data_IF_638688074746
#
_entry.id   IF_638688074746
#
_cell.length_a   1.000
_cell.length_b   1.000
_cell.length_c   1.000
_cell.angle_alpha   90.00
_cell.angle_beta   90.00
_cell.angle_gamma   90.00
#
_symmetry.space_group_name_H-M   'P 1'
#
loop_
_entity.id
_entity.type
_entity.pdbx_description
1 polymer ?
#
# COMPACT_ATOMS: atom_id res chain seq x y z
N UNK A 1 -9.58 -3.43 18.24
CA UNK A 1 -10.76 -2.15 18.12
C UNK A 1 -10.05 -2.33 16.71
N UNK A 2 -10.64 -2.45 15.77
CA UNK A 2 -10.53 -2.22 13.94
C UNK A 2 -10.48 -0.43 13.59
N UNK A 3 -9.33 0.04 14.30
CA UNK A 3 -9.20 1.11 13.46
C UNK A 3 -9.17 0.80 11.92
N UNK A 4 -10.56 1.27 11.54
CA UNK A 4 -10.61 1.10 10.02
C UNK A 4 -9.92 2.49 9.66
N UNK A 5 -8.82 2.25 8.94
CA UNK A 5 -7.76 3.16 8.17
C UNK A 5 -8.82 3.80 7.44
N UNK A 6 -8.58 5.10 6.87
CA UNK A 6 -9.36 6.09 5.87
C UNK A 6 -8.92 5.71 4.87
N UNK A 7 -10.18 5.65 3.68
CA UNK A 7 -9.86 5.30 2.39
C UNK A 7 -8.46 5.97 1.90
N UNK A 8 -7.94 5.05 1.09
CA UNK A 8 -6.24 5.58 0.30
C UNK A 8 -6.31 6.98 -0.01
N UNK A 9 -7.36 7.42 -0.82
CA UNK A 9 -7.57 8.72 -1.66
C UNK A 9 -7.03 9.73 -0.68
N UNK A 10 -7.99 9.46 0.87
CA UNK A 10 -8.19 10.48 1.36
C UNK A 10 -6.76 10.69 2.16
N UNK A 11 -6.05 9.84 2.29
CA UNK A 11 -4.31 9.95 2.96
C UNK A 11 -3.84 10.43 1.96
N UNK A 12 -4.02 9.97 0.82
CA UNK A 12 -2.98 10.65 -0.75
C UNK A 12 -3.12 12.31 -0.47
N UNK A 13 -4.86 12.87 -0.40
CA UNK A 13 -5.49 13.86 -0.58
C UNK A 13 -4.85 15.01 0.33
N UNK A 14 -4.63 14.50 1.73
CA UNK A 14 -4.74 14.89 3.20
C UNK A 14 -3.35 15.46 3.09
N UNK A 15 -2.52 14.47 2.96
CA UNK A 15 -1.00 14.81 2.77
C UNK A 15 -0.56 15.52 1.68
N UNK A 16 -1.31 15.74 0.66
CA UNK A 16 -0.83 16.25 -0.87
C UNK A 16 0.43 15.36 -1.37
N UNK A 17 0.13 13.82 -1.44
CA UNK A 17 1.30 12.75 -1.65
C UNK A 17 1.28 12.92 -2.95
N UNK A 18 1.85 13.80 -3.44
CA UNK A 18 1.92 13.27 -5.26
C UNK A 18 3.73 12.75 -5.62
N UNK A 19 3.12 11.64 -6.79
CA UNK A 19 4.71 10.90 -7.25
C UNK A 19 5.17 11.55 -7.61
N UNK A 20 6.54 10.80 -6.92
CA UNK A 20 7.83 11.92 -7.81
C UNK A 20 8.20 11.13 -8.76
N UNK A 21 7.88 11.39 -10.12
CA UNK A 21 9.15 10.90 -11.24
C UNK A 21 10.22 10.41 -11.51
N UNK A 22 11.39 11.56 -10.37
CA UNK A 22 12.48 11.76 -10.28
C UNK A 22 13.00 10.32 -9.15
N UNK A 23 11.98 10.00 -8.27
CA UNK A 23 11.79 8.75 -6.99
C UNK A 23 11.51 7.69 -8.07
N UNK A 24 11.47 7.39 -9.13
CA UNK A 24 10.41 6.00 -9.70
C UNK A 24 9.05 6.29 -8.98
N UNK A 25 8.51 6.88 -8.41
CA UNK A 25 7.25 6.98 -7.47
C UNK A 25 6.11 6.46 -8.77
N UNK A 26 5.26 5.47 -8.29
CA UNK A 26 4.07 4.97 -9.06
C UNK A 26 3.46 3.92 -8.11
N UNK A 27 2.07 5.19 -7.82
CA UNK A 27 1.55 4.32 -6.76
C UNK A 27 0.31 3.61 -7.32
N UNK A 28 0.25 2.18 -6.62
CA UNK A 28 -0.87 1.38 -6.70
C UNK A 28 -2.19 1.75 -5.61
N UNK A 29 -3.40 2.07 -6.65
CA UNK A 29 -3.90 2.67 -6.28
C UNK A 29 -5.21 1.45 -6.40
N UNK A 30 -5.14 0.79 -7.22
CA UNK A 30 -6.54 -0.27 -7.67
C UNK A 30 -6.26 -1.39 -5.97
N UNK A 31 -7.02 -1.58 -5.10
CA UNK A 31 -7.01 -2.60 -4.42
C UNK A 31 -7.37 -4.02 -4.69
N UNK A 32 -7.61 -4.05 -5.92
CA UNK A 32 -7.71 -5.85 -6.03
C UNK A 32 -6.45 -6.42 -6.53
N UNK A 33 -5.60 -4.98 -7.11
CA UNK A 33 -4.07 -5.69 -7.36
C UNK A 33 -3.07 -5.64 -6.43
N UNK A 34 -3.02 -4.95 -5.78
CA UNK A 34 -2.78 -5.47 -4.38
C UNK A 34 -2.97 -6.75 -3.80
N UNK A 35 -4.09 -7.14 -3.43
CA UNK A 35 -4.66 -8.13 -2.67
C UNK A 35 -4.17 -8.99 -2.98
N UNK A 36 -4.14 -9.23 -4.78
CA UNK A 36 -3.59 -10.08 -5.47
C UNK A 36 -2.10 -10.84 -5.48
N UNK A 37 -1.77 -8.92 -5.30
CA UNK A 37 0.47 -9.66 -4.71
C UNK A 37 0.25 -10.19 -3.55
N UNK A 38 -0.41 -9.64 -2.70
CA UNK A 38 0.04 -10.49 -1.31
C UNK A 38 -0.50 -11.44 -1.25
N UNK A 39 -1.88 -12.04 -2.03
CA UNK A 39 -1.67 -13.57 -2.45
C UNK A 39 -0.81 -14.11 -2.87
N UNK A 40 -0.31 -13.63 -3.82
CA UNK A 40 0.73 -14.39 -4.65
C UNK A 40 2.14 -14.36 -4.12
N UNK A 41 2.15 -13.84 -3.02
CA UNK A 41 3.85 -13.59 -2.43
C UNK A 41 3.68 -14.65 -1.00
N UNK A 42 2.03 -15.13 -0.91
CA UNK A 42 1.60 -16.28 0.09
C UNK A 42 2.43 -16.03 1.43
N UNK A 43 2.01 -14.64 1.97
CA UNK A 43 2.57 -14.33 2.87
C UNK A 43 1.73 -14.61 4.23
N UNK A 44 2.43 -15.20 5.45
CA UNK A 44 1.21 -15.53 6.17
C UNK A 44 1.58 -14.95 7.30
N UNK A 45 0.84 -15.09 8.77
CA UNK A 45 0.87 -14.24 10.03
C UNK A 45 2.15 -14.26 10.58
N UNK A 46 3.18 -15.19 10.46
CA UNK A 46 4.47 -15.62 10.77
C UNK A 46 5.60 -14.84 10.28
N UNK A 47 5.23 -14.81 9.29
CA UNK A 47 6.15 -13.99 8.53
C UNK A 47 6.53 -12.54 8.61
N UNK A 48 8.53 -12.11 8.71
CA UNK A 48 8.37 -11.15 8.71
C UNK A 48 8.36 -10.71 7.10
N UNK A 49 8.09 -9.65 6.87
CA UNK A 49 7.83 -8.75 5.44
C UNK A 49 8.53 -7.76 5.15
N UNK A 50 9.56 -7.38 4.75
CA UNK A 50 9.87 -6.13 4.42
C UNK A 50 9.63 -5.99 3.10
N UNK A 51 8.95 -4.63 3.11
CA UNK A 51 8.46 -3.91 1.97
C UNK A 51 9.49 -2.50 1.83
N UNK A 52 9.71 -2.41 0.24
CA UNK A 52 10.32 -1.42 0.27
C UNK A 52 9.84 -0.36 -1.02
N UNK A 53 9.45 0.93 -0.40
CA UNK A 53 8.77 1.73 -1.18
C UNK A 53 7.27 1.91 -1.20
N UNK A 54 7.11 1.72 -0.07
CA UNK A 54 5.79 1.58 -0.05
C UNK A 54 4.65 2.51 -0.52
N UNK A 55 5.21 3.59 -0.41
CA UNK A 55 4.27 5.04 -1.19
C UNK A 55 3.17 5.39 0.01
N UNK A 56 1.76 5.51 -0.95
CA UNK A 56 1.05 6.18 0.49
C UNK A 56 0.32 4.58 0.90
N UNK A 57 0.98 3.36 1.14
CA UNK A 57 0.72 2.34 2.18
C UNK A 57 -0.70 1.21 0.77
N UNK A 58 -0.62 1.02 -0.36
CA UNK A 58 -1.68 0.60 -1.11
C UNK A 58 -1.24 -1.46 -1.02
N UNK A 59 -0.33 -1.36 -0.73
CA UNK A 59 0.13 -2.65 -0.50
C UNK A 59 0.39 -3.05 0.87
N UNK A 60 1.14 -2.25 1.53
CA UNK A 60 0.98 -2.36 2.92
C UNK A 60 -0.20 -3.05 4.12
N UNK A 61 -1.37 -1.84 3.35
CA UNK A 61 -2.80 -2.65 3.63
C UNK A 61 -3.07 -4.25 3.37
N UNK A 62 -2.68 -4.59 2.27
CA UNK A 62 -3.06 -6.07 1.85
C UNK A 62 -2.26 -6.86 2.27
N UNK A 63 -0.71 -6.55 2.42
CA UNK A 63 -0.04 -7.81 3.64
C UNK A 63 -0.28 -7.78 5.11
#
# INVERSE_FOLDING_TARGET
MSETLPPLREVIDRYGLGAKKSLGQHFLLDLNMTRKIARAASVNENDQVLEIGPGPGGLTRAL
#
